data_IF_858477473491
#
_entry.id   IF_858477473491
#
_cell.length_a   1.000
_cell.length_b   1.000
_cell.length_c   1.000
_cell.angle_alpha   90.00
_cell.angle_beta   90.00
_cell.angle_gamma   90.00
#
_symmetry.space_group_name_H-M   'P 1'
#
loop_
_entity.id
_entity.type
_entity.pdbx_description
1 polymer ?
#
# COMPACT_ATOMS: atom_id res chain seq x y z
N UNK A 1 15.42 24.60 14.29
CA UNK A 1 16.32 23.92 13.32
C UNK A 1 17.36 22.75 13.17
N UNK A 2 17.37 22.07 14.03
CA UNK A 2 18.05 21.17 13.76
C UNK A 2 17.76 19.67 13.87
N UNK A 3 16.21 19.74 14.13
CA UNK A 3 15.57 18.42 13.56
C UNK A 3 15.39 18.44 12.39
N UNK A 4 15.71 19.25 11.40
CA UNK A 4 14.97 18.99 9.67
C UNK A 4 16.19 18.51 8.95
N UNK A 5 17.96 18.42 10.33
CA UNK A 5 19.04 17.86 9.10
C UNK A 5 19.10 16.59 9.71
N UNK A 6 17.68 15.93 10.55
CA UNK A 6 18.46 14.44 10.87
C UNK A 6 16.91 13.55 10.53
N UNK A 7 16.58 14.38 9.50
CA UNK A 7 15.28 13.62 8.65
C UNK A 7 15.87 12.67 7.80
N UNK A 8 15.08 11.60 7.52
CA UNK A 8 15.87 10.50 6.41
C UNK A 8 14.27 10.61 5.49
N UNK A 9 14.70 10.81 4.42
CA UNK A 9 13.77 10.45 3.44
C UNK A 9 13.20 9.25 3.51
N UNK A 10 11.97 8.19 3.46
CA UNK A 10 11.62 6.91 3.60
C UNK A 10 11.39 7.20 1.51
N UNK A 11 10.79 7.99 1.29
CA UNK A 11 10.60 8.04 -0.15
C UNK A 11 11.77 8.00 -1.15
N UNK A 12 12.80 8.49 -0.62
CA UNK A 12 13.96 8.42 -1.60
C UNK A 12 14.89 7.10 -1.28
N UNK A 13 14.37 6.04 -0.53
CA UNK A 13 14.74 4.58 -0.48
C UNK A 13 14.39 3.85 -1.38
N UNK A 14 15.00 2.73 -2.04
CA UNK A 14 14.55 1.82 -2.74
C UNK A 14 13.82 0.54 -1.61
N UNK A 15 13.00 -0.52 -2.58
CA UNK A 15 11.94 -1.04 -1.67
C UNK A 15 13.05 -1.93 -0.54
N UNK A 16 13.69 -2.91 -0.65
CA UNK A 16 14.67 -3.40 0.07
C UNK A 16 15.38 -2.37 1.18
N UNK A 17 15.61 -1.50 0.65
CA UNK A 17 16.08 -0.56 1.70
C UNK A 17 14.88 -0.32 2.82
N UNK A 18 13.92 0.38 2.07
CA UNK A 18 12.65 0.15 3.47
C UNK A 18 12.37 -0.85 3.82
N UNK A 19 12.31 -1.98 3.50
CA UNK A 19 12.03 -2.99 3.95
C UNK A 19 13.06 -3.01 5.27
N UNK A 20 14.14 -2.97 5.31
CA UNK A 20 15.71 -3.01 5.97
C UNK A 20 15.33 -2.21 7.42
N UNK A 21 14.98 -0.74 6.36
CA UNK A 21 14.56 0.47 7.51
C UNK A 21 13.88 0.01 8.87
N UNK A 22 12.69 -0.71 8.15
CA UNK A 22 11.21 -0.57 9.45
C UNK A 22 11.85 -2.44 10.24
N UNK A 23 12.84 -3.22 9.88
CA UNK A 23 12.83 -4.10 10.94
C UNK A 23 14.05 -3.81 11.56
N UNK A 24 14.16 -4.03 12.73
CA UNK A 24 15.22 -4.82 14.14
C UNK A 24 16.25 -4.80 13.74
N UNK A 25 17.08 -4.34 13.72
CA UNK A 25 18.74 -4.28 13.25
C UNK A 25 19.00 -5.65 13.58
N UNK A 26 20.10 -6.05 12.56
CA UNK A 26 20.45 -7.72 12.51
C UNK A 26 19.54 -8.72 12.41
N UNK A 27 18.28 -8.60 12.32
CA UNK A 27 16.46 -9.38 11.92
C UNK A 27 16.39 -9.64 10.37
N UNK A 28 17.03 -8.86 9.53
CA UNK A 28 16.40 -8.71 8.38
C UNK A 28 16.80 -9.78 7.44
N UNK A 29 16.30 -10.71 7.12
CA UNK A 29 16.29 -11.77 6.08
C UNK A 29 15.73 -11.75 4.91
N UNK A 30 15.95 -11.67 3.76
CA UNK A 30 15.58 -11.92 2.37
C UNK A 30 15.23 -13.27 1.80
N UNK A 31 13.57 -13.33 1.21
CA UNK A 31 13.17 -14.48 0.69
C UNK A 31 12.99 -14.43 -0.44
N UNK A 32 13.33 -15.46 -1.40
CA UNK A 32 13.48 -15.19 -2.79
C UNK A 32 14.08 -14.19 -3.05
N UNK A 33 15.61 -13.89 -2.53
CA UNK A 33 16.22 -12.63 -3.10
C UNK A 33 16.72 -12.94 -4.87
N UNK A 34 17.39 -12.13 -5.35
CA UNK A 34 17.80 -11.48 -6.73
C UNK A 34 18.65 -13.10 -7.43
N UNK A 35 19.61 -13.33 -6.28
CA UNK A 35 20.13 -14.78 -6.99
C UNK A 35 19.66 -15.91 -6.89
N UNK A 36 17.82 -15.67 -6.51
CA UNK A 36 17.38 -17.24 -7.34
C UNK A 36 16.49 -16.93 -8.08
N UNK A 37 16.93 -15.88 -9.08
CA UNK A 37 16.15 -15.50 -10.38
C UNK A 37 14.84 -15.92 -10.83
N UNK A 38 14.02 -15.70 -9.87
CA UNK A 38 12.35 -15.76 -9.85
C UNK A 38 12.15 -14.41 -10.22
N UNK A 39 11.66 -14.46 -12.05
CA UNK A 39 11.22 -13.33 -12.70
C UNK A 39 10.44 -13.69 -13.71
N UNK A 40 9.50 -12.87 -14.21
CA UNK A 40 8.87 -12.79 -14.98
C UNK A 40 9.37 -13.20 -16.61
N UNK A 41 8.70 -14.99 -16.55
CA UNK A 41 8.87 -15.21 -17.98
C UNK A 41 8.35 -14.24 -19.29
N UNK A 42 7.88 -13.76 -19.37
CA UNK A 42 7.02 -13.07 -20.27
C UNK A 42 7.37 -11.67 -20.64
N UNK A 43 7.93 -10.74 -19.74
CA UNK A 43 8.65 -9.44 -19.91
C UNK A 43 9.73 -9.91 -21.24
N UNK A 44 10.61 -10.39 -21.15
CA UNK A 44 11.42 -10.93 -22.47
C UNK A 44 10.59 -10.88 -23.51
N UNK A 45 9.80 -11.65 -24.10
CA UNK A 45 8.76 -12.21 -25.08
C UNK A 45 8.64 -10.70 -25.74
N UNK A 46 8.13 -9.61 -24.83
CA UNK A 46 7.52 -8.17 -25.45
C UNK A 46 8.90 -7.34 -25.17
N UNK A 47 10.34 -7.77 -25.20
CA UNK A 47 11.25 -6.71 -25.39
C UNK A 47 11.35 -5.61 -23.86
N UNK A 48 11.14 -6.12 -22.66
CA UNK A 48 11.03 -5.79 -21.60
C UNK A 48 12.40 -6.68 -20.83
N UNK A 49 13.11 -5.57 -20.37
CA UNK A 49 14.44 -6.10 -19.38
C UNK A 49 13.47 -6.60 -18.32
N UNK A 50 13.97 -8.22 -17.99
CA UNK A 50 13.19 -8.73 -16.37
C UNK A 50 14.18 -8.31 -15.63
N UNK A 51 13.86 -7.73 -14.14
CA UNK A 51 14.27 -8.07 -12.93
C UNK A 51 14.34 -9.29 -12.26
N UNK A 52 15.57 -8.81 -11.96
CA UNK A 52 16.08 -10.97 -10.96
C UNK A 52 15.11 -11.34 -9.86
N UNK A 53 14.34 -10.42 -8.86
CA UNK A 53 13.25 -10.04 -7.85
C UNK A 53 11.88 -10.27 -8.72
N UNK A 54 11.83 -9.93 -10.04
CA UNK A 54 10.45 -8.81 -10.50
C UNK A 54 9.75 -7.74 -9.79
N UNK A 55 10.33 -7.08 -9.04
CA UNK A 55 10.46 -5.60 -8.29
C UNK A 55 9.89 -6.20 -6.86
N UNK A 56 9.55 -7.30 -6.80
CA UNK A 56 9.42 -7.47 -5.41
C UNK A 56 10.41 -7.89 -4.29
N UNK A 57 10.50 -7.24 -3.38
CA UNK A 57 11.27 -7.65 -2.31
C UNK A 57 10.20 -8.44 -1.09
N UNK A 58 10.57 -9.74 -0.98
CA UNK A 58 9.89 -10.27 0.28
C UNK A 58 11.28 -10.39 1.57
N UNK A 59 10.63 -9.62 2.50
CA UNK A 59 12.09 -9.74 3.85
C UNK A 59 11.08 -10.27 5.17
N UNK A 60 11.96 -11.17 5.74
CA UNK A 60 11.48 -11.77 7.27
C UNK A 60 12.04 -11.09 8.58
N UNK A 61 11.80 -10.62 9.56
CA UNK A 61 12.12 -10.72 10.38
C UNK A 61 11.64 -10.18 11.66
N UNK A 62 11.75 -9.09 12.43
CA UNK A 62 11.01 -8.55 13.40
C UNK A 62 11.02 -7.01 13.68
N UNK A 63 9.46 -6.40 14.12
CA UNK A 63 9.30 -4.81 14.22
C UNK A 63 9.32 -5.05 15.78
N UNK A 64 9.70 -4.18 16.52
CA UNK A 64 9.87 -4.18 18.58
C UNK A 64 9.63 -5.46 18.92
N UNK A 65 10.57 -6.37 18.71
CA UNK A 65 10.57 -7.64 18.72
C UNK A 65 9.58 -8.73 18.01
N UNK A 66 8.34 -8.30 17.66
CA UNK A 66 7.21 -8.78 16.83
C UNK A 66 7.35 -9.45 15.43
N UNK A 67 7.47 -10.78 15.41
CA UNK A 67 7.66 -11.10 14.18
C UNK A 67 7.03 -10.64 12.79
N UNK A 68 7.45 -10.83 11.76
CA UNK A 68 6.92 -9.63 10.68
C UNK A 68 7.55 -10.26 9.26
N UNK A 69 6.80 -10.78 8.40
CA UNK A 69 7.01 -10.31 7.26
C UNK A 69 6.58 -9.18 6.44
N UNK A 70 7.47 -8.36 5.79
CA UNK A 70 7.50 -7.30 4.76
C UNK A 70 7.48 -7.91 3.31
N UNK A 71 6.59 -7.18 2.75
CA UNK A 71 6.37 -7.17 1.19
C UNK A 71 6.36 -6.08 0.65
N UNK A 72 7.52 -5.70 -0.03
CA UNK A 72 7.97 -3.88 -0.95
C UNK A 72 8.28 -3.91 -2.44
N UNK A 73 7.46 -3.63 -2.82
CA UNK A 73 7.34 -3.33 -4.18
C UNK A 73 8.15 -2.06 -4.51
N UNK A 74 8.82 -2.68 -5.42
CA UNK A 74 9.78 -1.50 -5.94
C UNK A 74 9.36 -1.04 -7.30
N UNK A 75 9.08 0.83 -6.68
CA UNK A 75 8.13 1.65 -7.85
C UNK A 75 9.10 1.74 -9.21
N UNK A 76 10.54 2.09 -9.02
CA UNK A 76 11.36 2.16 -10.06
C UNK A 76 11.09 1.27 -11.14
N UNK A 77 11.05 -0.38 -10.90
CA UNK A 77 10.88 -1.30 -11.81
C UNK A 77 8.92 -1.38 -12.66
N UNK A 78 9.19 -1.26 -13.60
CA UNK A 78 7.61 -0.91 -14.48
C UNK A 78 6.61 -0.23 -13.78
N UNK A 79 7.05 0.91 -12.63
CA UNK A 79 6.35 1.88 -11.93
C UNK A 79 5.69 0.69 -11.11
N UNK A 80 6.04 -0.05 -10.38
CA UNK A 80 5.78 -1.01 -9.22
C UNK A 80 4.42 -1.97 -10.13
N UNK A 81 4.59 -2.23 -10.95
CA UNK A 81 3.20 -2.89 -11.36
C UNK A 81 3.55 -4.37 -11.35
N UNK A 82 2.41 -5.14 -11.17
CA UNK A 82 2.64 -6.66 -10.59
C UNK A 82 1.87 -7.58 -11.78
N UNK A 83 2.80 -8.51 -11.58
CA UNK A 83 2.74 -9.41 -12.76
C UNK A 83 2.42 -10.89 -12.04
N UNK A 84 2.62 -11.78 -12.97
CA UNK A 84 1.97 -13.50 -12.15
C UNK A 84 3.23 -13.55 -10.74
N UNK A 85 5.16 -13.06 -10.91
CA UNK A 85 5.49 -13.70 -10.18
C UNK A 85 5.86 -13.08 -8.96
N UNK A 86 5.44 -11.64 -9.32
CA UNK A 86 5.77 -10.41 -8.10
C UNK A 86 4.63 -10.39 -7.45
N UNK A 87 3.26 -10.91 -8.18
CA UNK A 87 2.02 -10.99 -6.94
C UNK A 87 2.04 -12.16 -6.25
N UNK A 88 2.14 -13.85 -7.09
CA UNK A 88 2.83 -14.65 -6.19
C UNK A 88 3.78 -14.63 -4.59
N UNK A 89 4.83 -13.81 -4.99
CA UNK A 89 5.64 -13.89 -3.69
C UNK A 89 4.94 -13.45 -2.79
N UNK A 90 4.03 -12.12 -3.07
CA UNK A 90 3.24 -11.50 -2.08
C UNK A 90 2.48 -11.93 -1.31
N UNK A 91 1.58 -12.52 -2.06
CA UNK A 91 0.60 -13.44 -1.76
C UNK A 91 1.07 -14.78 -1.31
N UNK A 92 2.09 -15.75 -1.30
CA UNK A 92 2.53 -16.58 -1.10
C UNK A 92 3.37 -16.38 0.37
N UNK A 93 3.96 -15.05 0.51
CA UNK A 93 4.45 -14.81 1.91
C UNK A 93 3.46 -14.33 3.20
N UNK A 94 1.89 -13.81 2.43
CA UNK A 94 1.22 -13.58 3.52
C UNK A 94 0.72 -14.77 3.40
N UNK A 95 0.70 -16.18 3.28
CA UNK A 95 0.08 -17.41 3.27
C UNK A 95 0.90 -18.00 4.07
N UNK A 96 2.16 -17.92 3.94
CA UNK A 96 3.49 -18.58 4.93
C UNK A 96 2.92 -17.80 6.50
N UNK A 97 2.74 -16.70 5.92
CA UNK A 97 2.71 -15.70 7.65
C UNK A 97 1.05 -16.10 8.46
N UNK A 98 0.01 -16.73 7.57
CA UNK A 98 -1.08 -17.00 7.85
C UNK A 98 -1.01 -18.19 8.29
N UNK A 99 -0.18 -19.10 7.61
CA UNK A 99 -0.02 -20.28 8.07
C UNK A 99 0.86 -20.63 9.71
N UNK A 100 1.99 -19.72 9.58
CA UNK A 100 2.74 -19.53 10.72
C UNK A 100 1.83 -19.53 12.32
N UNK A 101 0.81 -18.45 12.06
CA UNK A 101 -0.26 -18.14 12.70
C UNK A 101 -1.04 -19.36 13.23
N UNK A 102 -1.61 -20.33 12.02
CA UNK A 102 -2.30 -21.43 12.58
C UNK A 102 -1.71 -22.49 13.55
N UNK A 103 0.09 -22.19 13.44
CA UNK A 103 1.02 -23.36 13.72
C UNK A 103 1.18 -22.55 15.24
N UNK A 104 0.70 -21.50 15.89
CA UNK A 104 0.75 -20.98 17.27
C UNK A 104 2.30 -19.64 16.94
N UNK A 105 2.58 -19.42 15.78
CA UNK A 105 3.81 -18.41 15.54
C UNK A 105 3.46 -16.96 15.40
N UNK A 106 3.18 -15.62 15.75
CA UNK A 106 2.28 -14.44 15.76
C UNK A 106 3.05 -13.69 15.00
N UNK A 107 3.01 -14.86 13.84
CA UNK A 107 3.40 -13.94 12.26
C UNK A 107 2.65 -12.51 11.99
N UNK A 108 3.09 -11.03 12.02
CA UNK A 108 1.96 -10.09 10.98
C UNK A 108 2.56 -9.87 9.81
N UNK A 109 2.19 -9.05 8.62
CA UNK A 109 2.53 -8.48 7.43
C UNK A 109 2.40 -6.95 7.68
N UNK A 110 3.62 -6.41 7.07
CA UNK A 110 3.62 -5.25 6.60
C UNK A 110 4.02 -5.13 5.14
N UNK A 111 2.56 -4.67 4.60
CA UNK A 111 2.99 -4.23 2.78
C UNK A 111 3.46 -2.57 2.34
N UNK A 112 4.59 -2.96 1.52
CA UNK A 112 4.84 -1.28 1.26
C UNK A 112 4.73 -1.19 0.05
N UNK A 113 4.12 -0.11 -0.17
CA UNK A 113 2.84 -0.20 -1.51
C UNK A 113 3.33 0.52 -2.39
N UNK A 114 4.05 0.33 -3.63
CA UNK A 114 4.24 1.49 -4.33
C UNK A 114 4.77 0.82 -5.58
N UNK A 115 2.80 1.01 -5.96
CA UNK A 115 2.75 0.49 -7.83
C UNK A 115 1.78 0.80 -8.47
N UNK A 116 1.95 1.48 -10.09
CA UNK A 116 0.87 1.49 -10.72
C UNK A 116 -0.56 0.12 -10.86
N UNK A 117 -0.24 -0.55 -10.39
CA UNK A 117 -1.67 -1.75 -10.24
C UNK A 117 -0.72 -3.41 -11.38
N UNK A 118 -2.10 -3.43 -11.80
CA UNK A 118 -1.81 -4.82 -12.93
C UNK A 118 -0.81 -4.36 -13.80
N UNK A 119 0.32 -5.24 -14.17
CA UNK A 119 1.22 -5.26 -15.09
C UNK A 119 0.98 -5.56 -16.07
N UNK A 120 0.39 -4.59 -17.00
CA UNK A 120 -0.48 -4.85 -18.53
C UNK A 120 0.39 -5.73 -19.40
N UNK A 121 1.23 -6.03 -19.81
CA UNK A 121 2.41 -7.10 -20.31
C UNK A 121 2.05 -8.09 -20.30
N UNK A 122 1.75 -8.52 -18.86
CA UNK A 122 0.90 -10.14 -18.05
C UNK A 122 -0.49 -10.44 -17.86
N UNK A 123 -1.26 -8.72 -18.32
CA UNK A 123 -2.78 -9.33 -18.47
C UNK A 123 -3.43 -9.98 -17.66
N UNK A 124 -4.30 -10.75 -17.76
CA UNK A 124 -4.87 -11.71 -16.42
C UNK A 124 -4.03 -12.65 -15.62
N UNK A 125 -2.64 -12.89 -16.26
CA UNK A 125 -1.91 -13.65 -15.43
C UNK A 125 -1.71 -12.31 -14.11
N UNK A 126 -1.42 -11.22 -14.23
CA UNK A 126 -1.04 -9.58 -13.13
C UNK A 126 -2.65 -9.81 -12.14
N UNK A 127 -4.06 -9.64 -12.68
CA UNK A 127 -4.84 -9.72 -12.22
C UNK A 127 -4.82 -10.75 -11.12
N UNK A 128 -5.00 -12.14 -11.73
CA UNK A 128 -5.14 -12.73 -10.88
C UNK A 128 -4.23 -13.35 -9.62
N UNK A 129 -3.03 -12.73 -9.95
CA UNK A 129 -1.75 -12.25 -9.11
C UNK A 129 -2.63 -11.69 -7.95
N UNK A 130 -2.99 -10.49 -8.32
CA UNK A 130 -3.70 -9.58 -7.63
C UNK A 130 -5.36 -10.22 -6.66
N UNK A 131 -5.53 -10.87 -7.11
CA UNK A 131 -6.92 -11.50 -6.43
C UNK A 131 -6.35 -12.43 -5.41
N UNK A 132 -4.96 -13.24 -5.26
CA UNK A 132 -4.58 -14.22 -4.76
C UNK A 132 -3.89 -13.06 -3.63
N UNK A 133 -3.63 -11.69 -3.77
CA UNK A 133 -2.61 -10.92 -2.87
C UNK A 133 -4.10 -10.81 -1.78
N UNK A 134 -5.04 -10.38 -2.62
CA UNK A 134 -6.32 -9.80 -1.62
C UNK A 134 -6.68 -11.14 -0.66
N UNK A 135 -7.10 -12.40 -1.21
CA UNK A 135 -7.53 -13.32 -0.70
C UNK A 135 -6.38 -13.80 0.58
N UNK A 136 -5.19 -13.48 0.59
CA UNK A 136 -4.09 -13.79 1.54
C UNK A 136 -3.83 -12.83 2.84
N UNK A 137 -4.37 -11.58 2.48
CA UNK A 137 -4.63 -10.30 2.90
C UNK A 137 -5.82 -10.75 3.98
N UNK A 138 -6.75 -10.99 3.49
CA UNK A 138 -8.41 -11.29 4.24
C UNK A 138 -7.98 -12.49 5.15
N UNK A 139 -7.43 -13.74 4.43
CA UNK A 139 -6.87 -14.46 5.17
C UNK A 139 -6.10 -14.39 6.65
N UNK A 140 -5.00 -13.70 6.67
CA UNK A 140 -3.75 -13.37 7.46
C UNK A 140 -4.49 -12.40 9.07
N UNK A 141 -5.12 -10.95 7.92
CA UNK A 141 -5.50 -10.52 9.29
C UNK A 141 -6.87 -10.98 9.73
N UNK A 142 -7.23 -12.28 9.97
CA UNK A 142 -8.19 -12.55 11.26
C UNK A 142 -7.21 -13.07 12.30
N UNK A 143 -6.28 -13.23 12.27
CA UNK A 143 -4.76 -13.18 13.54
C UNK A 143 -3.89 -12.41 13.66
N UNK A 144 -3.51 -12.05 12.86
CA UNK A 144 -2.67 -10.74 13.32
C UNK A 144 -2.74 -9.53 11.85
N UNK A 145 -2.55 -8.25 12.64
CA UNK A 145 -3.05 -7.08 11.64
C UNK A 145 -1.50 -7.20 10.39
N UNK A 146 -2.16 -6.86 9.71
CA UNK A 146 -1.15 -6.48 8.13
C UNK A 146 -1.88 -4.53 7.80
N UNK A 147 -0.27 -4.45 8.24
CA UNK A 147 -0.13 -3.01 7.85
C UNK A 147 0.21 -2.85 6.53
N UNK A 148 -0.49 -1.59 5.69
CA UNK A 148 -0.13 -1.07 4.35
C UNK A 148 0.35 0.13 4.67
N UNK A 149 1.64 0.50 3.93
CA UNK A 149 2.18 2.13 3.59
C UNK A 149 2.32 2.51 2.63
N UNK A 150 1.55 3.43 2.49
CA UNK A 150 2.08 4.20 0.87
C UNK A 150 2.52 5.57 0.85
N UNK A 151 3.85 5.73 1.26
CA UNK A 151 4.67 6.22 1.46
C UNK A 151 5.17 7.32 -0.06
N UNK A 152 5.77 6.67 -0.96
CA UNK A 152 6.31 6.72 -2.31
C UNK A 152 5.29 7.46 -3.18
N UNK A 153 6.29 8.34 -4.37
CA UNK A 153 5.22 9.05 -5.44
C UNK A 153 4.79 8.21 -6.22
N UNK A 154 4.75 7.18 -6.72
CA UNK A 154 4.24 6.37 -7.79
C UNK A 154 2.79 6.13 -7.25
N UNK A 155 2.68 5.97 -5.85
CA UNK A 155 1.45 5.88 -4.92
C UNK A 155 1.20 4.51 -4.99
N UNK A 156 -0.24 4.01 -4.94
CA UNK A 156 -0.76 2.82 -4.76
C UNK A 156 -2.28 2.60 -5.60
N UNK A 157 -2.47 2.16 -7.09
CA UNK A 157 -3.55 2.42 -7.90
C UNK A 157 -3.76 0.79 -8.16
N UNK A 158 -4.83 1.46 -9.16
CA UNK A 158 -5.39 -0.15 -9.47
C UNK A 158 -6.23 -1.55 -8.45
N UNK A 159 -5.92 -2.51 -8.50
CA UNK A 159 -6.51 -3.75 -7.93
C UNK A 159 -5.39 -3.92 -7.14
N UNK A 160 -4.37 -2.85 -6.41
CA UNK A 160 -3.67 -2.35 -5.09
C UNK A 160 -4.14 -1.81 -4.45
N UNK A 161 -4.91 -0.52 -4.59
CA UNK A 161 -5.50 0.07 -3.95
C UNK A 161 -6.70 -0.60 -3.22
N UNK A 162 -7.13 -1.77 -3.78
CA UNK A 162 -8.20 -2.27 -3.15
C UNK A 162 -7.59 -3.23 -1.92
N UNK A 163 -6.13 -4.36 -2.46
CA UNK A 163 -5.10 -4.61 -1.26
C UNK A 163 -4.99 -3.57 -0.20
N UNK A 164 -4.97 -2.61 -0.69
CA UNK A 164 -4.59 -1.53 0.56
C UNK A 164 -5.69 -1.10 1.45
N UNK A 165 -6.55 -0.60 1.15
CA UNK A 165 -8.34 -1.08 1.47
C UNK A 165 -8.71 -2.08 2.56
N UNK A 166 -7.96 -3.05 1.91
CA UNK A 166 -8.17 -4.53 2.42
C UNK A 166 -7.05 -4.71 3.76
N UNK A 167 -6.03 -3.68 4.28
CA UNK A 167 -5.25 -3.66 4.93
C UNK A 167 -5.81 -3.44 6.63
N UNK A 168 -5.47 -4.08 7.84
CA UNK A 168 -5.89 -3.77 9.09
C UNK A 168 -5.61 -2.60 9.28
N UNK A 169 -4.59 -1.88 8.91
CA UNK A 169 -4.66 -0.09 9.05
C UNK A 169 -3.64 0.52 7.66
N UNK A 170 -3.79 1.40 7.24
CA UNK A 170 -3.21 2.06 6.40
C UNK A 170 -2.53 3.25 6.66
N UNK A 171 -1.01 2.95 6.36
CA UNK A 171 -0.80 4.46 6.36
C UNK A 171 0.01 5.27 5.79
N UNK A 172 -0.07 6.91 5.49
CA UNK A 172 -0.04 7.02 4.41
C UNK A 172 0.97 8.78 4.58
N UNK A 173 1.93 9.13 3.89
CA UNK A 173 2.65 9.96 4.05
C UNK A 173 1.85 11.39 2.89
N UNK A 174 2.86 12.66 3.01
CA UNK A 174 2.25 13.88 2.31
C UNK A 174 2.15 13.32 0.30
N UNK A 175 3.36 12.37 0.50
CA UNK A 175 3.82 12.32 -0.90
C UNK A 175 2.80 11.05 -1.55
N UNK A 176 2.35 10.96 -1.16
CA UNK A 176 1.25 9.48 -1.04
C UNK A 176 0.19 9.72 -2.12
N UNK A 177 -0.55 9.08 -2.96
CA UNK A 177 -1.52 9.10 -3.55
C UNK A 177 -2.18 7.58 -4.02
N UNK A 178 -3.66 7.35 -3.26
CA UNK A 178 -4.17 6.71 -3.45
C UNK A 178 -5.62 6.65 -4.28
N UNK A 179 -5.74 5.70 -5.14
CA UNK A 179 -6.86 6.02 -5.91
C UNK A 179 -6.97 4.51 -6.89
N UNK A 180 -7.96 4.17 -7.23
CA UNK A 180 -8.59 2.76 -8.41
C UNK A 180 -7.66 3.30 -9.70
N UNK A 181 -7.97 4.51 -10.41
CA UNK A 181 -7.31 5.06 -11.72
C UNK A 181 -6.54 5.85 -11.28
N UNK A 182 -5.23 5.88 -11.96
CA UNK A 182 -4.08 6.01 -12.43
C UNK A 182 -4.14 7.86 -13.20
N UNK A 183 -3.99 9.08 -12.48
CA UNK A 183 -4.18 10.51 -12.96
C UNK A 183 -4.77 10.18 -14.53
N UNK A 184 -3.49 9.74 -15.29
CA UNK A 184 -3.59 9.72 -16.99
C UNK A 184 -4.46 8.57 -17.64
N UNK A 185 -5.08 7.78 -16.60
CA UNK A 185 -6.07 6.70 -17.15
C UNK A 185 -7.22 8.03 -17.01
N UNK A 186 -7.22 8.46 -16.27
CA UNK A 186 -9.10 9.86 -15.57
C UNK A 186 -8.78 10.41 -16.73
N UNK A 187 -7.43 10.97 -16.86
CA UNK A 187 -7.80 12.26 -17.93
C UNK A 187 -7.89 11.59 -20.05
N UNK A 188 -7.15 10.26 -19.79
CA UNK A 188 -7.60 9.66 -20.80
C UNK A 188 -9.39 9.78 -21.15
N UNK A 189 -9.73 9.14 -20.06
CA UNK A 189 -11.53 8.95 -20.13
C UNK A 189 -12.20 10.35 -20.23
N UNK A 190 -11.91 11.06 -19.61
CA UNK A 190 -12.78 12.36 -18.89
C UNK A 190 -12.24 13.27 -20.08
N UNK A 191 -11.02 13.59 -20.56
CA UNK A 191 -10.51 14.87 -21.36
C UNK A 191 -9.44 15.66 -20.39
N UNK A 192 -8.61 16.52 -21.01
CA UNK A 192 -7.61 17.06 -20.16
C UNK A 192 -8.67 18.49 -19.66
N UNK A 193 -9.47 18.79 -20.40
CA UNK A 193 -9.91 20.39 -19.48
C UNK A 193 -10.93 19.63 -18.55
N UNK A 194 -11.63 18.64 -18.37
CA UNK A 194 -11.94 17.88 -17.11
C UNK A 194 -11.17 17.26 -16.36
N UNK A 195 -10.00 16.79 -16.40
CA UNK A 195 -9.30 15.83 -15.69
C UNK A 195 -7.82 16.48 -16.35
N UNK A 196 -6.48 17.60 -15.63
CA UNK A 196 -5.26 17.41 -16.20
C UNK A 196 -4.42 16.21 -15.19
N UNK A 197 -3.59 15.83 -15.55
CA UNK A 197 -3.05 14.76 -14.92
C UNK A 197 -1.77 15.37 -14.77
N UNK A 198 -1.32 16.29 -15.22
CA UNK A 198 0.28 17.25 -14.97
C UNK A 198 -0.51 18.37 -13.98
N UNK A 199 -1.59 18.55 -13.82
CA UNK A 199 -1.54 19.19 -12.05
C UNK A 199 -1.91 18.96 -11.05
N UNK A 200 -0.73 18.81 -10.50
CA UNK A 200 -0.10 18.02 -9.41
C UNK A 200 -1.08 18.25 -8.19
N UNK A 201 -0.97 20.00 -8.04
CA UNK A 201 -2.20 20.21 -6.94
C UNK A 201 -3.55 20.13 -6.56
N UNK A 202 -4.33 19.74 -8.07
CA UNK A 202 -5.49 18.80 -8.30
C UNK A 202 -5.39 17.72 -7.83
N UNK A 203 -4.12 16.92 -8.58
CA UNK A 203 -4.28 15.20 -8.10
C UNK A 203 -4.50 15.08 -6.55
N UNK A 204 -3.20 15.82 -6.16
CA UNK A 204 -3.09 15.43 -4.62
C UNK A 204 -4.54 15.89 -3.41
N UNK A 205 -4.89 17.42 -4.17
CA UNK A 205 -6.22 17.25 -3.53
C UNK A 205 -7.40 15.77 -3.37
N UNK A 206 -7.71 15.50 -4.55
CA UNK A 206 -8.69 14.40 -4.61
C UNK A 206 -7.77 12.96 -3.97
N UNK A 207 -6.49 12.79 -4.44
CA UNK A 207 -6.15 11.54 -4.12
C UNK A 207 -4.60 11.45 -3.40
N UNK A 208 -4.45 12.28 -3.13
CA UNK A 208 -3.07 11.99 -1.92
C UNK A 208 -3.21 12.13 -0.50
N UNK A 209 -2.27 11.89 0.47
CA UNK A 209 -2.46 11.18 1.53
C UNK A 209 -3.30 11.88 2.31
N UNK A 210 -2.91 12.88 2.21
CA UNK A 210 -3.89 13.79 3.42
C UNK A 210 -4.78 14.23 3.05
N UNK A 211 -5.71 13.87 2.11
CA UNK A 211 -7.27 14.09 1.37
C UNK A 211 -7.42 12.34 1.79
N UNK A 212 -6.67 11.71 1.30
CA UNK A 212 -7.08 10.03 1.92
C UNK A 212 -7.45 9.86 3.82
N UNK A 213 -6.45 10.42 4.35
CA UNK A 213 -6.71 10.66 5.44
C UNK A 213 -7.88 11.76 6.34
N UNK A 214 -7.31 12.20 5.96
CA UNK A 214 -9.03 13.36 6.07
C UNK A 214 -10.02 12.92 5.85
N UNK A 215 -10.19 12.40 4.99
CA UNK A 215 -11.82 11.30 4.73
C UNK A 215 -11.92 10.02 5.32
N UNK A 216 -10.95 9.70 6.20
CA UNK A 216 -11.16 8.55 7.33
C UNK A 216 -10.58 7.32 6.34
N UNK A 217 -10.09 7.46 4.95
CA UNK A 217 -9.89 5.99 4.15
C UNK A 217 -8.49 5.81 4.58
N UNK A 218 -7.61 6.55 5.38
CA UNK A 218 -6.54 5.81 5.97
C UNK A 218 -5.98 6.28 7.77
N UNK A 219 -5.83 5.28 8.34
CA UNK A 219 -5.50 5.53 9.64
C UNK A 219 -4.64 6.75 10.49
N UNK A 220 -3.64 6.80 9.53
CA UNK A 220 -2.00 7.50 10.41
C UNK A 220 -1.84 8.27 8.77
N UNK A 221 -1.56 9.70 9.18
CA UNK A 221 -0.73 10.73 8.40
C UNK A 221 0.43 10.95 9.04
N UNK A 222 1.56 10.45 8.20
CA UNK A 222 3.12 10.73 8.85
C UNK A 222 3.55 11.28 7.72
N UNK A 223 4.95 12.14 8.28
CA UNK A 223 5.66 12.96 7.37
C UNK A 223 6.84 11.85 6.60
N UNK A 224 7.14 12.20 5.53
CA UNK A 224 8.40 11.39 4.82
C UNK A 224 9.85 11.12 5.84
N UNK A 225 9.94 10.45 6.41
CA UNK A 225 10.73 10.48 7.58
C UNK A 225 10.90 8.92 8.21
N UNK A 226 11.55 8.13 8.24
CA UNK A 226 12.29 6.73 8.28
C UNK A 226 11.46 6.34 9.85
N UNK A 227 12.10 7.12 10.90
CA UNK A 227 11.96 6.93 12.10
C UNK A 227 10.43 7.38 12.33
N UNK A 228 9.74 8.01 11.90
CA UNK A 228 8.52 8.04 11.86
C UNK A 228 7.32 6.81 11.18
N UNK A 229 7.77 6.43 10.18
CA UNK A 229 6.97 5.68 9.11
C UNK A 229 7.42 4.30 10.56
N UNK A 230 8.41 4.18 10.62
CA UNK A 230 9.09 2.79 12.21
C UNK A 230 8.48 2.77 12.87
N UNK A 231 7.80 3.73 13.88
CA UNK A 231 7.49 4.07 15.12
C UNK A 231 5.59 3.36 14.90
N UNK A 232 5.33 4.42 13.52
CA UNK A 232 3.84 4.45 13.65
C UNK A 232 3.72 2.90 13.02
N UNK A 233 4.36 2.16 12.34
CA UNK A 233 4.21 0.66 12.29
C UNK A 233 4.16 -0.13 13.75
N UNK A 234 5.29 0.17 14.01
CA UNK A 234 5.82 -0.57 15.35
C UNK A 234 4.15 -0.77 16.41
N UNK A 235 3.87 0.81 16.67
CA UNK A 235 2.93 1.15 17.05
C UNK A 235 1.51 0.52 17.07
N UNK A 236 1.08 0.42 15.72
CA UNK A 236 -0.18 -0.43 14.74
C UNK A 236 -0.16 -1.75 14.81
N UNK A 237 1.37 -2.55 15.03
CA UNK A 237 1.40 -4.21 14.92
C UNK A 237 1.63 -4.30 16.48
N UNK A 238 1.83 -3.62 17.23
CA UNK A 238 1.31 -3.76 18.87
C UNK A 238 -0.30 -3.59 19.33
N UNK A 239 -0.80 -2.59 18.72
CA UNK A 239 -1.93 -2.22 18.71
C UNK A 239 -2.89 -3.83 18.68
N UNK A 240 -2.29 -4.41 18.00
CA UNK A 240 -2.95 -5.88 17.26
C UNK A 240 -4.31 -5.41 16.39
N UNK A 241 -5.25 -6.09 16.25
CA UNK A 241 -6.52 -6.26 15.48
C UNK A 241 -7.45 -4.96 15.66
N UNK A 242 -7.74 -4.29 14.49
CA UNK A 242 -8.72 -3.40 14.95
C UNK A 242 -10.14 -3.88 15.10
N UNK A 243 -10.98 -3.10 15.80
CA UNK A 243 -12.20 -3.64 16.30
C UNK A 243 -13.29 -4.30 15.23
N UNK A 244 -12.93 -2.96 13.73
CA UNK A 244 -13.91 -3.68 12.59
C UNK A 244 -12.99 -3.34 11.58
N UNK A 245 -12.74 -4.17 10.85
CA UNK A 245 -12.11 -4.00 9.29
C UNK A 245 -13.03 -3.49 8.57
N UNK A 246 -12.16 -2.08 7.86
CA UNK A 246 -12.19 -0.98 7.20
C UNK A 246 -13.52 -1.35 6.09
N UNK A 247 -13.30 -3.26 5.65
CA UNK A 247 -14.11 -3.58 4.40
C UNK A 247 -15.32 -4.11 4.90
N UNK A 248 -15.54 -4.24 5.53
CA UNK A 248 -16.92 -4.45 7.10
C UNK A 248 -17.78 -3.25 7.41
N UNK A 249 -17.40 -2.16 7.11
CA UNK A 249 -18.13 -0.99 7.19
C UNK A 249 -18.78 -0.28 5.58
N UNK A 250 -19.20 -1.76 5.28
CA UNK A 250 -20.24 -1.08 3.69
C UNK A 250 -21.22 -0.10 3.76
N UNK A 251 -21.95 -0.33 4.75
CA UNK A 251 -22.72 0.01 5.14
C UNK A 251 -23.00 1.87 5.50
N UNK A 252 -21.88 2.06 6.28
CA UNK A 252 -21.07 3.28 6.52
C UNK A 252 -20.53 3.99 5.05
N UNK A 253 -19.87 3.70 4.72
CA UNK A 253 -20.03 3.99 3.43
C UNK A 253 -20.37 4.28 2.14
N UNK A 254 -21.67 3.29 1.69
CA UNK A 254 -22.67 3.76 0.91
C UNK A 254 -23.76 4.98 1.34
N UNK A 255 -23.70 5.22 2.73
CA UNK A 255 -24.92 5.94 3.51
C UNK A 255 -24.38 6.99 2.95
N UNK A 256 -22.70 7.45 3.20
CA UNK A 256 -22.45 8.44 2.92
C UNK A 256 -22.41 8.92 1.63
N UNK A 257 -22.39 7.97 0.90
CA UNK A 257 -21.87 8.32 -0.55
C UNK A 257 -23.62 9.26 -1.22
N UNK A 258 -24.60 8.17 -0.59
CA UNK A 258 -25.90 9.11 -0.74
C UNK A 258 -26.32 10.06 -0.45
N UNK A 259 -25.73 10.51 0.66
CA UNK A 259 -25.35 12.08 0.59
C UNK A 259 -24.98 13.34 -0.47
N UNK A 260 -24.06 12.64 -0.81
CA UNK A 260 -24.04 13.52 -2.05
C UNK A 260 -24.82 13.64 -3.24
N UNK A 261 -24.69 14.94 -3.59
CA UNK A 261 -25.47 15.39 -4.71
C UNK A 261 -24.47 15.39 -5.78
N UNK A 262 -24.59 14.72 -6.86
CA UNK A 262 -24.05 14.21 -8.22
C UNK A 262 -24.14 15.60 -9.61
N UNK A 263 -24.69 16.49 -8.88
CA UNK A 263 -25.21 17.39 -9.72
C UNK A 263 -24.00 18.63 -10.03
N UNK A 264 -23.69 18.99 -8.72
CA UNK A 264 -22.61 19.66 -8.87
C UNK A 264 -21.12 19.34 -8.86
N UNK A 265 -20.47 19.71 -9.20
CA UNK A 265 -19.03 19.58 -9.37
C UNK A 265 -18.03 19.73 -7.70
N UNK A 266 -18.50 17.89 -7.29
CA UNK A 266 -18.18 17.73 -5.63
C UNK A 266 -16.61 18.48 -5.53
N UNK A 267 -16.01 18.67 -4.54
CA UNK A 267 -14.63 19.32 -4.32
C UNK A 267 -14.25 18.34 -2.92
N UNK A 268 -13.06 18.85 -2.97
CA UNK A 268 -12.08 17.81 -2.10
C UNK A 268 -12.91 18.23 -0.56
N UNK A 269 -12.90 19.17 -0.02
CA UNK A 269 -13.78 19.68 1.55
C UNK A 269 -14.83 19.30 1.35
N UNK A 270 -15.83 19.02 0.57
CA UNK A 270 -17.16 18.63 0.66
C UNK A 270 -16.71 17.23 0.97
N UNK A 271 -16.09 16.17 0.24
CA UNK A 271 -15.92 14.82 0.44
C UNK A 271 -14.97 14.81 1.88
N UNK A 272 -14.28 15.34 2.25
CA UNK A 272 -13.46 15.74 3.87
C UNK A 272 -15.09 15.60 5.16
N UNK A 273 -15.60 16.87 4.98
CA UNK A 273 -16.67 16.98 5.60
C UNK A 273 -17.85 15.98 5.83
N UNK A 274 -17.93 14.75 4.70
CA UNK A 274 -18.91 13.89 4.49
C UNK A 274 -18.75 13.00 5.52
N UNK A 275 -17.43 12.41 5.53
CA UNK A 275 -16.46 11.21 6.40
C UNK A 275 -15.99 11.87 7.54
N UNK A 276 -16.03 13.26 7.63
CA UNK A 276 -15.38 13.67 9.35
C UNK A 276 -15.83 12.85 10.13
N UNK A 277 -17.09 11.77 10.51
CA UNK A 277 -17.63 11.23 11.51
C UNK A 277 -16.66 9.68 11.49
N UNK A 278 -15.73 9.73 10.80
CA UNK A 278 -14.84 8.44 10.58
C UNK A 278 -13.87 8.67 11.85
N UNK A 279 -13.37 10.37 11.53
CA UNK A 279 -12.36 10.18 12.71
C UNK A 279 -12.31 10.67 14.56
N UNK A 280 -13.77 10.68 14.28
CA UNK A 280 -14.14 10.78 16.20
C UNK A 280 -13.71 9.03 16.80
N UNK A 281 -13.64 8.21 15.97
CA UNK A 281 -13.05 7.22 16.78
C UNK A 281 -11.68 6.34 16.78
N UNK A 282 -10.76 7.37 16.32
CA UNK A 282 -9.43 6.97 16.52
C UNK A 282 -8.66 7.46 17.35
N UNK A 283 -9.11 9.19 18.24
CA UNK A 283 -8.61 10.06 18.81
C UNK A 283 -9.27 9.69 20.61
N UNK A 284 -8.38 8.30 21.23
CA UNK A 284 -8.31 8.77 22.47
C UNK A 284 -6.85 7.55 22.76
#
# INVERSE_FOLDING_TARGET
MTDLLNKHSFVELGARQRAKALLDSGTYRELIDPFQRVMSPWLSRQGVVPQADDGVVIAKGSIAGLPVVIAAIEGNFQGGSLGEVGGAKIAGALELAAEDNRNGVPTRAVLLLETGGVRLQEANLGLAAIADIHAAIVDLRQYQPVVGVVAGSVGCFGGMSIAAGLCSYLVVTREARLGLNGPQVIEQEAGLEEYDSRDRPFIWSLTGGEQRFNSGLADRYVADDVAQIQQTVSALLQQGLPEQQRSRQIDFYLARLTELDAAPQIDPATVCDLYQGCLLYTSD
#
